data_IF_389372857282
#
_entry.id   IF_389372857282
#
_cell.length_a   1.000
_cell.length_b   1.000
_cell.length_c   1.000
_cell.angle_alpha   90.00
_cell.angle_beta   90.00
_cell.angle_gamma   90.00
#
_symmetry.space_group_name_H-M   'P 1'
#
loop_
_entity.id
_entity.type
_entity.pdbx_description
1 polymer ?
#
# COMPACT_ATOMS: atom_id res chain seq x y z
N UNK A 1 17.16 8.80 19.90
CA UNK A 1 16.16 9.80 19.48
C UNK A 1 16.09 9.12 18.54
N UNK A 2 15.19 9.07 18.01
CA UNK A 2 14.33 8.90 16.31
C UNK A 2 13.77 10.20 16.12
N UNK A 3 14.25 11.48 15.60
CA UNK A 3 13.53 12.62 14.97
C UNK A 3 12.84 12.31 13.48
N UNK A 4 11.26 12.50 14.24
CA UNK A 4 10.25 12.29 12.97
C UNK A 4 10.29 13.41 12.32
N UNK A 5 10.81 13.70 11.29
CA UNK A 5 10.96 15.14 10.38
C UNK A 5 11.46 14.51 8.97
N UNK A 6 11.53 13.47 9.00
CA UNK A 6 12.44 12.68 7.41
C UNK A 6 11.53 11.81 6.80
N UNK A 7 9.85 11.67 6.94
CA UNK A 7 9.28 10.75 6.27
C UNK A 7 9.37 11.23 5.27
N UNK A 8 10.10 10.88 3.34
CA UNK A 8 10.01 10.90 2.57
C UNK A 8 8.87 10.54 1.68
N UNK A 9 7.84 10.13 2.52
CA UNK A 9 6.93 9.24 1.82
C UNK A 9 6.20 10.44 1.07
N UNK A 10 6.20 11.78 1.33
CA UNK A 10 5.34 12.50 0.57
C UNK A 10 5.73 12.41 -1.41
N UNK A 11 6.96 12.17 -1.41
CA UNK A 11 7.35 12.42 -3.33
C UNK A 11 6.90 10.72 -3.83
N UNK A 12 6.90 10.30 -3.00
CA UNK A 12 6.39 8.21 -3.59
C UNK A 12 5.59 8.53 -4.65
N UNK A 13 4.26 9.09 -4.92
CA UNK A 13 3.60 9.25 -6.17
C UNK A 13 4.58 10.15 -7.23
N UNK A 14 4.95 11.42 -7.07
CA UNK A 14 5.66 12.34 -8.05
C UNK A 14 6.92 11.76 -8.51
N UNK A 15 7.73 10.45 -7.64
CA UNK A 15 8.79 9.99 -8.11
C UNK A 15 9.04 8.50 -9.21
N UNK A 16 7.30 8.38 -8.89
CA UNK A 16 6.89 7.00 -9.82
C UNK A 16 6.26 7.60 -11.00
N UNK A 17 5.72 8.57 -10.97
CA UNK A 17 5.83 9.42 -12.36
C UNK A 17 6.88 10.02 -12.93
N UNK A 18 7.41 10.16 -12.65
CA UNK A 18 9.11 11.09 -13.25
C UNK A 18 9.85 9.93 -13.48
N UNK A 19 9.31 8.49 -13.03
CA UNK A 19 10.52 7.01 -13.33
C UNK A 19 9.50 6.68 -15.04
N UNK A 20 8.22 6.93 -15.08
CA UNK A 20 7.52 6.56 -16.27
C UNK A 20 8.41 7.44 -17.26
N UNK A 21 8.17 8.98 -17.23
CA UNK A 21 8.25 9.95 -18.00
C UNK A 21 10.00 9.73 -18.58
N UNK A 22 11.12 9.35 -17.52
CA UNK A 22 12.01 9.13 -18.15
C UNK A 22 12.71 7.45 -18.86
N UNK A 23 11.24 6.86 -18.62
CA UNK A 23 11.25 5.63 -19.25
C UNK A 23 11.07 5.86 -21.07
N UNK A 24 9.81 6.52 -20.61
CA UNK A 24 8.87 6.93 -21.94
C UNK A 24 9.90 7.89 -22.98
N UNK A 25 11.19 8.44 -22.35
CA UNK A 25 11.27 10.22 -23.05
C UNK A 25 12.79 9.77 -23.76
N UNK A 26 13.61 8.96 -22.91
CA UNK A 26 15.03 8.13 -22.67
C UNK A 26 14.96 6.59 -23.21
N UNK A 27 14.21 6.36 -23.59
CA UNK A 27 13.96 4.44 -23.84
C UNK A 27 14.81 4.01 -22.83
N UNK A 28 14.81 4.25 -21.44
CA UNK A 28 16.27 3.74 -20.39
C UNK A 28 15.31 2.79 -19.42
N UNK A 29 15.85 1.62 -19.26
CA UNK A 29 15.22 0.57 -18.13
C UNK A 29 14.44 1.56 -17.38
N UNK A 30 13.33 0.67 -16.53
CA UNK A 30 13.21 1.06 -15.07
C UNK A 30 14.41 1.48 -14.05
N UNK A 31 15.25 0.51 -14.60
CA UNK A 31 16.43 0.28 -13.72
C UNK A 31 17.42 1.58 -13.22
N UNK A 32 17.38 2.06 -14.28
CA UNK A 32 18.43 3.37 -14.26
C UNK A 32 17.45 4.02 -14.48
N UNK A 33 16.12 4.20 -14.73
CA UNK A 33 15.41 5.68 -14.15
C UNK A 33 15.24 5.55 -12.44
N UNK A 34 14.84 4.28 -12.13
CA UNK A 34 15.06 4.69 -10.37
C UNK A 34 16.24 4.98 -9.85
N UNK A 35 17.55 4.81 -10.46
CA UNK A 35 18.78 4.57 -9.95
C UNK A 35 19.12 6.62 -10.06
N UNK A 36 19.05 6.37 -11.26
CA UNK A 36 18.80 8.14 -11.64
C UNK A 36 18.28 9.22 -10.24
N UNK A 37 17.05 8.69 -10.01
CA UNK A 37 16.33 9.05 -9.45
C UNK A 37 16.41 9.08 -7.67
N UNK A 38 17.42 8.22 -6.95
CA UNK A 38 17.84 7.80 -5.96
C UNK A 38 16.27 6.83 -5.32
N UNK A 39 15.38 6.29 -6.45
CA UNK A 39 14.34 5.47 -5.55
C UNK A 39 14.63 4.02 -5.76
N UNK A 40 13.94 3.09 -4.71
CA UNK A 40 13.90 2.00 -4.64
C UNK A 40 13.31 1.27 -6.16
N UNK A 41 13.51 0.65 -6.27
CA UNK A 41 12.72 0.05 -7.48
C UNK A 41 11.64 -1.03 -6.68
N UNK A 42 12.13 -1.77 -5.58
CA UNK A 42 10.96 -2.13 -4.95
C UNK A 42 9.45 -1.00 -4.46
N UNK A 43 10.23 0.03 -3.80
CA UNK A 43 8.73 0.64 -3.80
C UNK A 43 8.24 1.24 -5.12
N UNK A 44 8.94 1.65 -6.18
CA UNK A 44 8.34 1.57 -8.04
C UNK A 44 7.10 0.77 -8.23
N UNK A 45 7.44 -0.91 -7.95
CA UNK A 45 7.23 -1.57 -8.53
C UNK A 45 5.86 -2.12 -7.34
N UNK A 46 5.61 -1.29 -5.90
CA UNK A 46 4.93 -1.68 -5.22
C UNK A 46 3.31 -0.89 -5.73
N UNK A 47 2.67 -1.78 -6.59
CA UNK A 47 1.07 -1.12 -6.73
C UNK A 47 0.84 -0.51 -5.55
N UNK A 48 0.54 0.81 -5.78
CA UNK A 48 -0.32 1.45 -4.24
C UNK A 48 -1.65 1.49 -4.94
N UNK A 49 -2.55 0.71 -5.62
CA UNK A 49 -4.15 1.10 -6.00
C UNK A 49 -4.82 -0.04 -4.59
N UNK A 50 -4.55 -0.51 -4.00
CA UNK A 50 -5.54 -1.45 -3.14
C UNK A 50 -5.78 -0.21 -1.81
N UNK A 51 -5.74 0.64 -1.95
CA UNK A 51 -6.14 1.61 -1.06
C UNK A 51 -7.85 1.20 -0.69
N UNK A 52 -8.52 1.25 -1.99
CA UNK A 52 -9.78 1.73 -2.58
C UNK A 52 -10.38 0.23 -2.29
N UNK A 53 -10.01 -1.25 -2.48
CA UNK A 53 -10.47 -2.53 -2.23
C UNK A 53 -10.29 -2.96 -0.86
N UNK A 54 -8.95 -2.31 -0.07
CA UNK A 54 -8.56 -2.29 1.36
C UNK A 54 -9.31 -1.29 2.12
N UNK A 55 -10.36 -0.58 1.54
CA UNK A 55 -11.13 0.42 2.33
C UNK A 55 -12.28 -0.28 3.31
N UNK A 56 -12.81 -0.91 2.49
CA UNK A 56 -14.39 -1.93 3.28
C UNK A 56 -13.49 -2.49 3.99
N UNK A 57 -12.23 -3.28 4.33
CA UNK A 57 -12.23 -4.56 5.02
C UNK A 57 -11.46 -3.40 5.92
N UNK A 58 -11.01 -2.17 5.75
CA UNK A 58 -10.43 -1.71 7.21
C UNK A 58 -11.75 -1.13 8.17
N UNK A 59 -12.65 -0.45 7.57
CA UNK A 59 -14.00 0.35 8.03
C UNK A 59 -14.24 -0.91 9.14
N UNK A 60 -14.83 -2.50 8.71
CA UNK A 60 -15.05 -3.29 9.06
C UNK A 60 -14.32 -4.09 10.02
N UNK A 61 -13.05 -3.93 9.75
CA UNK A 61 -12.33 -4.31 10.87
C UNK A 61 -12.13 -2.98 12.28
N UNK A 62 -12.31 -1.64 11.38
CA UNK A 62 -12.71 -1.21 12.61
C UNK A 62 -13.53 -0.81 13.60
N UNK A 63 -15.05 -1.48 12.89
CA UNK A 63 -16.21 -1.45 13.67
C UNK A 63 -15.91 -2.96 14.57
N UNK A 64 -15.36 -3.94 14.24
CA UNK A 64 -15.31 -5.27 15.13
C UNK A 64 -14.48 -4.57 16.13
N UNK A 65 -13.29 -3.73 15.98
CA UNK A 65 -12.40 -3.27 17.07
C UNK A 65 -12.96 -2.25 17.92
N UNK A 66 -14.47 -1.55 17.75
CA UNK A 66 -14.61 -0.74 18.77
C UNK A 66 -16.19 -1.33 19.52
N UNK A 67 -16.57 -2.59 18.90
CA UNK A 67 -17.55 -3.72 19.35
C UNK A 67 -16.84 -4.74 20.43
N UNK A 68 -15.55 -5.16 20.15
CA UNK A 68 -14.83 -5.90 20.82
C UNK A 68 -13.21 -5.83 21.36
N UNK A 69 -13.30 -4.70 21.90
CA UNK A 69 -11.50 -4.26 22.15
C UNK A 69 -10.51 -4.97 22.74
N UNK A 70 -11.03 -5.97 23.71
CA UNK A 70 -10.41 -6.98 24.37
C UNK A 70 -9.84 -8.25 23.23
N UNK A 71 -10.25 -8.22 22.15
CA UNK A 71 -10.14 -9.48 21.40
C UNK A 71 -8.72 -9.52 20.57
N UNK A 72 -7.93 -8.16 20.36
CA UNK A 72 -6.83 -8.13 19.73
C UNK A 72 -6.55 -8.97 18.16
N UNK A 73 -5.87 -8.48 16.94
CA UNK A 73 -6.01 -7.98 16.21
C UNK A 73 -6.37 -9.93 15.56
N UNK A 74 -5.86 -11.03 16.71
CA UNK A 74 -6.07 -12.07 16.09
C UNK A 74 -7.45 -12.95 16.27
N UNK A 75 -7.98 -12.37 16.87
CA UNK A 75 -9.43 -12.83 17.15
C UNK A 75 -10.42 -12.01 16.18
N UNK A 76 -10.13 -10.83 16.21
CA UNK A 76 -10.47 -9.82 15.14
C UNK A 76 -10.57 -10.66 13.59
N UNK A 77 -9.31 -11.24 13.12
CA UNK A 77 -8.96 -11.77 11.65
C UNK A 77 -10.05 -13.18 12.01
N UNK A 78 -9.95 -13.99 12.88
CA UNK A 78 -10.98 -14.96 12.45
C UNK A 78 -12.42 -15.06 12.74
N UNK A 79 -12.62 -13.40 13.19
CA UNK A 79 -14.09 -13.19 12.85
C UNK A 79 -14.66 -12.82 11.35
N UNK A 80 -13.48 -11.69 11.20
CA UNK A 80 -13.30 -11.20 9.95
C UNK A 80 -13.77 -12.58 8.30
N UNK A 81 -12.58 -13.76 9.01
CA UNK A 81 -12.57 -14.93 7.82
C UNK A 81 -13.80 -15.69 7.88
N UNK A 82 -15.00 -15.55 8.92
CA UNK A 82 -16.23 -16.44 8.98
C UNK A 82 -17.30 -15.32 8.55
N UNK A 83 -17.14 -14.07 8.40
CA UNK A 83 -17.70 -12.83 7.98
C UNK A 83 -17.37 -12.56 6.50
N UNK A 84 -16.57 -13.37 5.89
CA UNK A 84 -15.85 -12.90 4.80
C UNK A 84 -15.85 -13.87 3.96
N UNK A 85 -16.12 -15.39 4.42
CA UNK A 85 -16.03 -16.41 3.60
C UNK A 85 -17.39 -16.45 2.14
N UNK A 86 -17.22 -17.23 1.03
CA UNK A 86 -16.08 -16.41 0.27
C UNK A 86 -16.81 -15.15 -0.69
N UNK A 87 -16.72 -14.00 -0.43
CA UNK A 87 -16.88 -13.00 -1.67
C UNK A 87 -15.68 -12.82 -2.40
N UNK A 88 -14.77 -13.75 -2.41
CA UNK A 88 -13.44 -13.49 -3.53
C UNK A 88 -14.53 -14.43 -4.46
N UNK A 89 -15.58 -14.99 -5.30
CA UNK A 89 -15.32 -15.33 -6.54
C UNK A 89 -15.82 -13.32 -7.17
N UNK A 90 -15.83 -13.57 -8.77
CA UNK A 90 -14.74 -12.55 -9.30
C UNK A 90 -14.15 -12.58 -9.84
N UNK A 91 -13.43 -12.33 -10.56
CA UNK A 91 -12.73 -11.94 -11.85
C UNK A 91 -12.27 -10.49 -11.71
#
# INVERSE_FOLDING_TARGET
>A
MVTPGTTSQAHTPLKKQMVALLRDSFTVSERRACRVLGFSRTTHRRNSPKREKDQQLVERLRVLARERPRFGYRRIHLMLGREVAPQDSVE
#
